data_IF_347361350773
#
_entry.id   IF_347361350773
#
_cell.length_a   1.000
_cell.length_b   1.000
_cell.length_c   1.000
_cell.angle_alpha   90.00
_cell.angle_beta   90.00
_cell.angle_gamma   90.00
#
_symmetry.space_group_name_H-M   'P 1'
#
loop_
_entity.id
_entity.type
_entity.pdbx_description
1 polymer ?
#
# COMPACT_ATOMS: atom_id res chain seq x y z
N UNK A 1 0.31 -4.90 -16.17
CA UNK A 1 -0.80 -5.94 -16.06
C UNK A 1 -0.40 -6.12 -14.35
N UNK A 2 -1.96 -6.72 -14.24
CA UNK A 2 -1.94 -7.53 -12.91
C UNK A 2 -3.20 -8.66 -12.69
N UNK A 3 -2.56 -9.69 -12.09
CA UNK A 3 -3.27 -11.32 -12.04
C UNK A 3 -3.10 -11.90 -10.48
N UNK A 4 -4.13 -11.54 -10.17
CA UNK A 4 -4.25 -12.00 -8.50
C UNK A 4 -4.64 -13.50 -8.55
N UNK A 5 -4.88 -14.47 -7.55
CA UNK A 5 -5.68 -15.45 -6.82
C UNK A 5 -5.33 -15.52 -5.30
N UNK A 6 -6.72 -15.52 -5.13
CA UNK A 6 -7.29 -15.43 -3.30
C UNK A 6 -8.13 -16.67 -3.19
N UNK A 7 -8.29 -16.46 -1.68
CA UNK A 7 -9.66 -17.36 -0.99
C UNK A 7 -9.71 -16.25 0.49
N UNK A 8 -11.70 -16.31 0.43
CA UNK A 8 -12.12 -16.05 1.01
C UNK A 8 -12.67 -16.59 2.02
N UNK A 9 -12.84 -16.48 2.85
CA UNK A 9 -13.67 -17.11 3.76
C UNK A 9 -14.02 -16.51 5.56
N UNK A 10 -15.53 -16.73 5.59
CA UNK A 10 -15.98 -16.28 7.25
C UNK A 10 -15.85 -17.28 8.37
N UNK A 11 -14.95 -17.26 9.51
CA UNK A 11 -15.02 -17.88 10.32
C UNK A 11 -16.12 -17.66 11.23
N UNK A 12 -16.40 -16.62 11.55
CA UNK A 12 -17.67 -16.21 11.90
C UNK A 12 -18.38 -15.39 11.42
N UNK A 13 -20.22 -15.24 12.22
CA UNK A 13 -20.79 -14.16 11.63
C UNK A 13 -20.72 -12.52 11.64
N UNK A 14 -18.75 -12.55 12.41
CA UNK A 14 -18.70 -10.92 12.35
C UNK A 14 -17.23 -11.33 11.85
N UNK A 15 -16.40 -11.81 11.80
CA UNK A 15 -14.93 -12.37 10.77
C UNK A 15 -15.08 -13.20 9.85
N UNK A 16 -14.27 -12.03 8.80
CA UNK A 16 -13.83 -12.47 7.23
C UNK A 16 -12.41 -12.45 7.16
N UNK A 17 -12.00 -13.44 6.75
CA UNK A 17 -10.36 -13.85 6.12
C UNK A 17 -10.11 -13.70 5.07
N UNK A 18 -9.19 -13.33 4.18
CA UNK A 18 -8.81 -12.96 3.01
C UNK A 18 -7.09 -13.37 2.81
N UNK A 19 -7.25 -14.57 2.03
CA UNK A 19 -5.89 -14.83 1.92
C UNK A 19 -5.65 -14.41 0.30
N UNK A 20 -4.52 -13.39 -0.02
CA UNK A 20 -4.35 -13.33 -1.69
C UNK A 20 -2.78 -14.66 -1.85
N UNK A 21 -2.74 -15.43 -1.69
CA UNK A 21 -2.18 -16.55 -1.84
C UNK A 21 -1.02 -15.93 -3.25
N UNK A 22 -1.38 -14.80 -4.00
CA UNK A 22 -0.62 -14.67 -5.17
C UNK A 22 -1.34 -13.32 -5.65
N UNK A 23 -0.47 -12.64 -6.33
CA UNK A 23 -0.60 -11.28 -6.78
C UNK A 23 0.74 -10.78 -7.69
N UNK A 24 0.46 -10.91 -8.80
CA UNK A 24 1.76 -10.33 -9.66
C UNK A 24 1.23 -9.20 -10.77
N UNK A 25 1.87 -8.11 -10.13
CA UNK A 25 1.95 -6.81 -10.93
C UNK A 25 3.40 -6.16 -11.54
N UNK A 26 3.31 -6.25 -13.09
CA UNK A 26 3.94 -5.84 -13.58
C UNK A 26 4.13 -4.60 -14.50
N UNK A 27 4.52 -3.83 -14.73
CA UNK A 27 4.28 -2.25 -14.72
C UNK A 27 6.19 -2.37 -15.99
N UNK A 28 6.28 -1.99 -16.59
CA UNK A 28 7.25 -1.40 -17.83
C UNK A 28 7.04 -0.31 -18.64
N UNK A 29 7.98 0.59 -18.69
CA UNK A 29 8.06 1.90 -19.32
C UNK A 29 8.61 1.11 -20.82
N UNK A 30 8.06 1.36 -21.85
CA UNK A 30 7.80 0.44 -23.36
C UNK A 30 9.23 2.05 -24.04
N UNK A 31 8.46 3.04 -24.05
CA UNK A 31 9.16 4.57 -24.50
C UNK A 31 8.79 5.59 -23.97
N UNK A 32 9.87 6.53 -24.26
CA UNK A 32 10.03 7.64 -23.36
C UNK A 32 10.12 8.92 -24.23
N UNK A 33 9.83 9.71 -23.73
CA UNK A 33 9.96 11.02 -25.26
C UNK A 33 11.18 11.86 -24.14
N UNK A 34 12.50 12.41 -25.10
CA UNK A 34 13.32 13.46 -24.41
C UNK A 34 12.75 14.48 -23.67
N UNK A 35 11.63 14.61 -23.34
CA UNK A 35 11.04 15.58 -22.30
C UNK A 35 10.78 15.00 -21.42
N UNK A 36 10.34 13.81 -21.49
CA UNK A 36 10.18 12.86 -20.19
C UNK A 36 11.11 12.81 -19.50
N UNK A 37 12.18 12.42 -20.16
CA UNK A 37 13.34 11.78 -19.57
C UNK A 37 13.96 12.67 -18.80
N UNK A 38 14.00 14.12 -18.85
CA UNK A 38 14.29 15.55 -18.42
C UNK A 38 13.72 15.67 -17.18
N UNK A 39 12.13 15.05 -17.60
CA UNK A 39 11.37 15.62 -16.00
C UNK A 39 11.66 14.68 -15.00
N UNK A 40 12.18 12.87 -15.67
CA UNK A 40 12.09 12.10 -14.60
C UNK A 40 13.59 12.54 -14.02
N UNK A 41 14.55 12.83 -14.53
CA UNK A 41 15.60 13.29 -13.94
C UNK A 41 15.57 14.56 -12.78
N UNK A 42 14.70 15.31 -13.44
CA UNK A 42 14.75 16.46 -12.56
C UNK A 42 13.73 16.32 -11.01
N UNK A 43 12.89 15.21 -11.45
CA UNK A 43 12.02 14.49 -10.14
C UNK A 43 12.04 13.08 -9.54
N UNK A 44 12.50 13.02 -8.72
CA UNK A 44 13.38 11.59 -8.39
C UNK A 44 11.59 11.10 -8.30
N UNK A 45 11.14 11.56 -7.59
CA UNK A 45 9.34 10.89 -7.10
C UNK A 45 8.66 10.65 -8.06
N UNK A 46 8.58 11.07 -9.43
CA UNK A 46 8.65 11.10 -10.89
C UNK A 46 8.99 9.62 -11.39
N UNK A 47 10.43 9.94 -11.22
CA UNK A 47 10.73 8.40 -11.69
C UNK A 47 10.79 7.91 -11.12
N UNK A 48 10.45 7.25 -9.67
CA UNK A 48 10.12 6.45 -8.89
C UNK A 48 9.07 5.28 -9.40
N UNK A 49 7.84 6.65 -9.71
CA UNK A 49 6.29 6.43 -9.94
C UNK A 49 6.44 5.47 -11.23
N UNK A 50 7.31 5.42 -12.12
CA UNK A 50 7.67 4.90 -14.04
C UNK A 50 8.80 4.36 -13.83
N UNK A 51 8.84 3.19 -12.40
CA UNK A 51 10.13 2.73 -12.57
C UNK A 51 9.94 1.49 -13.02
N UNK A 52 10.80 0.36 -13.82
CA UNK A 52 10.05 -1.05 -14.30
C UNK A 52 10.06 -1.34 -13.19
N UNK A 53 9.33 -2.05 -12.42
CA UNK A 53 8.38 -2.92 -11.15
C UNK A 53 8.11 -4.04 -11.85
N UNK A 54 8.28 -5.45 -11.33
CA UNK A 54 8.09 -6.38 -10.98
C UNK A 54 7.45 -6.69 -9.04
N UNK A 55 6.56 -6.96 -8.86
CA UNK A 55 5.86 -6.68 -7.68
C UNK A 55 5.25 -8.08 -7.77
N UNK A 56 5.61 -9.14 -6.93
CA UNK A 56 5.06 -10.35 -6.70
C UNK A 56 4.44 -10.49 -5.60
N UNK A 57 3.43 -10.44 -4.84
CA UNK A 57 3.07 -10.58 -3.44
C UNK A 57 2.11 -11.76 -3.17
N UNK A 58 2.15 -11.81 -1.73
CA UNK A 58 0.94 -12.66 -0.90
C UNK A 58 0.85 -11.68 0.07
N UNK A 59 -0.58 -11.94 0.55
CA UNK A 59 -0.79 -11.56 2.20
C UNK A 59 -1.78 -12.34 2.68
N UNK A 60 -2.61 -11.84 3.79
CA UNK A 60 -3.20 -11.71 4.90
C UNK A 60 -4.15 -10.98 5.11
N UNK A 61 -5.23 -10.84 5.41
CA UNK A 61 -6.35 -9.44 5.84
C UNK A 61 -7.51 -10.12 6.75
N UNK A 62 -7.48 -10.04 8.08
CA UNK A 62 -8.23 -10.11 8.51
C UNK A 62 -9.20 -9.29 8.75
N UNK A 63 -10.46 -9.25 9.04
CA UNK A 63 -11.70 -8.06 9.48
C UNK A 63 -12.57 -8.52 10.40
N UNK A 64 -12.72 -8.19 11.53
CA UNK A 64 -13.67 -8.29 12.55
C UNK A 64 -14.66 -6.89 12.07
N UNK A 65 -15.79 -7.08 11.95
CA UNK A 65 -17.09 -6.32 12.31
C UNK A 65 -18.67 -6.83 12.89
N UNK A 66 -18.89 -5.85 13.78
CA UNK A 66 -19.66 -6.30 15.02
C UNK A 66 -20.66 -4.86 15.04
N UNK A 67 -21.79 -5.16 14.69
CA UNK A 67 -22.80 -3.64 15.45
C UNK A 67 -23.31 -4.51 17.11
N UNK A 68 -23.54 -3.53 17.87
CA UNK A 68 -23.87 -3.69 18.98
C UNK A 68 -25.20 -3.09 19.74
N UNK A 69 -25.78 -3.38 19.95
CA UNK A 69 -27.59 -2.67 20.29
C UNK A 69 -28.51 -3.65 20.45
N UNK A 70 -29.62 -2.89 20.51
CA UNK A 70 -30.86 -4.08 20.50
C UNK A 70 -31.49 -3.85 19.39
N UNK A 71 -32.29 -4.99 18.72
CA UNK A 71 -32.74 -5.15 17.13
C UNK A 71 -33.25 -3.84 15.89
N UNK A 72 -33.76 -2.67 17.22
CA UNK A 72 -34.45 -1.92 16.59
C UNK A 72 -33.61 -1.01 16.48
N UNK A 73 -31.97 -0.86 16.90
CA UNK A 73 -31.44 0.58 17.19
C UNK A 73 -30.02 -0.11 16.96
N UNK A 74 -29.36 0.27 15.88
CA UNK A 74 -28.38 -0.42 15.83
C UNK A 74 -27.20 0.90 16.27
N UNK A 75 -26.78 1.09 17.47
CA UNK A 75 -26.59 2.57 18.59
C UNK A 75 -25.08 2.54 18.55
N UNK A 76 -24.07 1.42 18.05
CA UNK A 76 -22.76 1.15 18.03
C UNK A 76 -22.27 0.11 16.74
N UNK A 77 -21.05 0.85 16.05
CA UNK A 77 -20.42 -0.50 15.49
C UNK A 77 -19.43 -0.36 15.69
N UNK A 78 -18.39 -1.63 15.92
CA UNK A 78 -16.42 -1.80 15.68
C UNK A 78 -16.34 -2.30 14.84
N UNK A 79 -15.55 -2.05 13.66
CA UNK A 79 -14.84 -2.80 12.54
C UNK A 79 -13.45 -2.98 12.89
N UNK A 80 -12.54 -3.94 12.96
CA UNK A 80 -11.35 -3.75 13.07
C UNK A 80 -10.82 -4.91 11.62
N UNK A 81 -9.74 -4.25 10.96
CA UNK A 81 -9.27 -4.45 10.07
C UNK A 81 -7.81 -5.11 10.43
N UNK A 82 -7.24 -5.94 10.10
CA UNK A 82 -5.51 -5.71 10.14
C UNK A 82 -4.85 -6.87 9.30
N UNK A 83 -3.95 -6.16 8.52
CA UNK A 83 -3.13 -6.86 7.11
C UNK A 83 -1.76 -7.00 7.30
N UNK A 84 -1.28 -8.26 6.64
CA UNK A 84 -0.24 -8.44 6.29
C UNK A 84 0.49 -8.61 4.76
N UNK A 85 1.04 -8.28 4.43
CA UNK A 85 1.75 -8.24 2.99
C UNK A 85 3.15 -8.31 3.00
N UNK A 86 3.53 -9.50 2.06
CA UNK A 86 5.17 -9.90 2.36
C UNK A 86 4.79 -9.85 0.20
N UNK A 87 5.85 -9.23 0.03
CA UNK A 87 6.47 -8.89 -1.61
C UNK A 87 7.72 -9.75 -1.38
N UNK A 88 7.93 -10.55 -2.74
CA UNK A 88 9.00 -11.50 -3.21
C UNK A 88 9.56 -12.81 -2.65
N UNK A 89 9.23 -12.64 -1.32
CA UNK A 89 9.45 -14.03 -0.79
C UNK A 89 9.83 -15.39 -1.20
N UNK A 90 8.16 -15.83 -1.89
CA UNK A 90 7.88 -16.70 -2.89
C UNK A 90 8.87 -16.99 -3.91
N UNK A 91 9.49 -15.91 -4.88
CA UNK A 91 10.31 -16.07 -5.96
C UNK A 91 11.82 -16.04 -4.76
N UNK A 92 11.93 -15.29 -4.08
CA UNK A 92 13.50 -15.80 -3.37
C UNK A 92 13.61 -16.68 -3.11
N UNK A 93 12.99 -17.65 -2.76
CA UNK A 93 12.89 -18.79 -1.86
C UNK A 93 12.98 -20.13 -3.34
N UNK A 94 12.19 -19.89 -4.35
CA UNK A 94 13.18 -20.13 -5.27
C UNK A 94 14.45 -20.31 -6.05
N UNK A 95 15.15 -18.86 -6.19
CA UNK A 95 15.52 -18.73 -6.83
C UNK A 95 17.09 -19.16 -5.60
N UNK A 96 16.93 -19.03 -4.75
CA UNK A 96 17.52 -19.90 -3.56
C UNK A 96 18.01 -21.37 -3.46
N UNK A 97 16.72 -22.11 -3.96
CA UNK A 97 16.88 -23.17 -4.38
C UNK A 97 17.63 -23.65 -5.55
N UNK A 98 17.60 -22.66 -6.22
CA UNK A 98 17.94 -22.79 -7.75
C UNK A 98 20.04 -22.42 -7.28
N UNK A 99 20.15 -22.00 -6.33
CA UNK A 99 21.43 -21.56 -6.29
C UNK A 99 22.62 -20.71 -7.48
N UNK A 100 21.02 -19.38 -7.29
CA UNK A 100 21.63 -18.45 -7.78
C UNK A 100 22.14 -17.35 -7.15
N UNK A 101 23.31 -16.81 -7.53
CA UNK A 101 24.12 -16.26 -6.26
C UNK A 101 23.64 -14.50 -7.22
N UNK A 102 23.57 -13.26 -6.93
CA UNK A 102 23.58 -12.11 -7.32
C UNK A 102 22.44 -11.58 -7.62
N UNK A 103 21.88 -10.34 -7.44
CA UNK A 103 20.72 -9.71 -7.76
C UNK A 103 20.00 -10.46 -8.79
N UNK A 104 18.77 -10.86 -8.02
CA UNK A 104 17.18 -11.37 -7.82
C UNK A 104 16.32 -11.06 -9.30
N UNK A 105 16.26 -11.85 -10.63
CA UNK A 105 15.75 -11.34 -11.40
C UNK A 105 14.63 -12.13 -11.93
N UNK A 106 13.61 -11.33 -12.68
CA UNK A 106 12.43 -12.33 -12.95
C UNK A 106 12.53 -11.30 -14.50
N UNK A 107 12.26 -12.25 -15.48
CA UNK A 107 11.94 -11.49 -16.88
C UNK A 107 12.83 -10.74 -17.19
N UNK A 108 14.70 -10.80 -16.17
CA UNK A 108 15.26 -10.01 -17.06
C UNK A 108 15.12 -8.04 -15.77
N UNK A 109 13.90 -8.05 -14.97
CA UNK A 109 13.24 -7.10 -14.53
C UNK A 109 13.70 -7.64 -12.73
N UNK A 110 14.41 -6.73 -12.34
CA UNK A 110 14.76 -7.36 -10.34
C UNK A 110 13.25 -6.75 -9.63
N UNK A 111 13.10 -7.88 -8.57
CA UNK A 111 11.56 -8.09 -8.17
C UNK A 111 11.61 -7.65 -6.59
N UNK A 112 10.41 -7.04 -6.46
CA UNK A 112 10.62 -5.83 -4.96
C UNK A 112 11.01 -7.01 -4.04
N UNK A 113 11.29 -7.04 -2.82
CA UNK A 113 11.19 -7.36 -1.61
C UNK A 113 11.20 -6.76 -0.42
N UNK A 114 9.42 -6.95 0.16
CA UNK A 114 9.39 -5.86 1.47
C UNK A 114 8.47 -6.97 1.71
N UNK A 115 8.25 -6.05 3.61
CA UNK A 115 6.66 -6.69 4.22
C UNK A 115 6.24 -5.24 4.28
N UNK A 116 5.11 -5.37 4.74
CA UNK A 116 3.72 -4.34 4.97
C UNK A 116 2.98 -4.67 6.26
N UNK A 117 2.83 -4.06 7.09
CA UNK A 117 1.48 -4.52 7.56
C UNK A 117 1.04 -3.25 7.82
N UNK A 118 -0.53 -3.56 8.44
CA UNK A 118 -1.85 -2.38 8.31
C UNK A 118 -2.50 -3.15 9.47
N UNK A 119 -2.78 -1.75 10.26
CA UNK A 119 -3.92 -1.51 11.47
C UNK A 119 -4.88 -0.77 11.10
N UNK A 120 -6.22 -1.16 10.73
CA UNK A 120 -7.19 -0.27 11.03
C UNK A 120 -8.52 -0.49 11.84
N UNK A 121 -8.92 0.30 13.31
CA UNK A 121 -9.71 0.59 13.61
C UNK A 121 -11.16 1.58 13.55
N UNK A 122 -11.96 0.85 13.03
CA UNK A 122 -13.21 2.14 12.93
C UNK A 122 -14.42 1.83 14.34
N UNK A 123 -14.86 3.01 15.08
CA UNK A 123 -15.66 2.61 15.95
C UNK A 123 -16.88 3.92 15.65
N UNK A 124 -18.12 3.65 15.73
CA UNK A 124 -19.40 4.47 15.25
C UNK A 124 -20.22 4.34 16.44
N UNK A 125 -20.99 5.24 17.29
CA UNK A 125 -21.83 5.50 18.21
C UNK A 125 -23.17 6.35 17.58
N UNK A 126 -24.17 6.00 17.90
CA UNK A 126 -24.99 7.09 17.13
C UNK A 126 -25.32 7.38 19.05
N UNK A 127 -25.43 8.94 19.22
CA UNK A 127 -25.45 10.03 20.48
C UNK A 127 -26.78 10.35 20.15
N UNK A 128 -27.24 10.87 19.84
CA UNK A 128 -28.76 11.46 19.91
C UNK A 128 -29.37 11.47 18.85
N UNK A 129 -30.96 10.89 18.41
CA UNK A 129 -31.09 11.19 17.39
C UNK A 129 -30.93 9.80 16.02
N UNK A 130 -30.34 11.10 14.83
CA UNK A 130 -29.44 11.10 13.49
C UNK A 130 -28.14 11.33 13.75
N UNK A 131 -27.81 11.52 14.87
CA UNK A 131 -25.85 11.74 15.11
C UNK A 131 -25.25 10.97 15.50
N UNK A 132 -24.16 10.62 14.44
CA UNK A 132 -23.37 9.56 14.76
C UNK A 132 -21.90 9.99 14.96
N UNK A 133 -21.76 9.78 15.52
CA UNK A 133 -20.30 10.11 16.38
C UNK A 133 -19.17 8.88 15.52
N UNK A 134 -18.11 9.31 14.63
CA UNK A 134 -17.26 7.80 14.36
C UNK A 134 -15.65 8.61 13.83
N UNK A 135 -15.05 7.67 15.03
CA UNK A 135 -13.55 7.97 14.72
C UNK A 135 -12.84 6.50 14.17
N UNK A 136 -11.87 7.11 13.85
CA UNK A 136 -10.86 5.72 12.77
C UNK A 136 -9.52 6.04 13.37
N UNK A 137 -8.91 5.50 13.48
CA UNK A 137 -7.13 5.05 13.80
C UNK A 137 -6.67 4.05 12.90
N UNK A 138 -5.74 4.50 11.89
CA UNK A 138 -5.00 3.68 11.14
C UNK A 138 -3.31 3.92 11.39
N UNK A 139 -2.85 2.99 11.67
CA UNK A 139 -1.31 2.24 11.53
C UNK A 139 -0.92 1.29 10.51
N UNK A 140 0.23 1.67 10.41
CA UNK A 140 0.84 0.93 9.40
C UNK A 140 2.32 1.53 9.02
N UNK A 141 3.34 -0.08 8.95
CA UNK A 141 4.59 -0.23 8.75
C UNK A 141 5.19 -1.08 7.59
N UNK A 142 6.03 -0.47 6.66
CA UNK A 142 6.42 -0.90 5.90
C UNK A 142 8.40 -1.41 5.78
N UNK A 143 8.88 -2.48 5.41
CA UNK A 143 10.30 -2.33 5.24
C UNK A 143 10.39 -3.03 3.93
N UNK A 144 11.57 -2.16 3.23
CA UNK A 144 12.51 -2.94 2.16
C UNK A 144 13.45 -4.07 3.08
N UNK A 145 14.15 -5.08 1.71
CA UNK A 145 14.83 -6.15 2.60
C UNK A 145 15.53 -6.53 1.24
N UNK A 146 15.96 -7.34 1.38
CA UNK A 146 16.87 -8.29 0.30
C UNK A 146 17.31 -7.71 -1.00
N UNK A 147 16.44 -7.89 -1.95
CA UNK A 147 16.82 -7.12 -3.33
C UNK A 147 16.18 -5.69 -3.66
N UNK A 148 15.51 -5.07 -2.60
CA UNK A 148 15.08 -3.63 -2.84
C UNK A 148 15.46 -3.01 -1.11
N UNK A 149 16.17 -2.02 -2.14
CA UNK A 149 16.72 -0.91 -1.06
C UNK A 149 15.29 0.18 -0.67
N UNK A 150 14.41 -0.01 -1.48
CA UNK A 150 12.86 0.89 -1.18
C UNK A 150 11.94 -0.07 -1.34
N UNK A 151 10.87 0.60 -0.54
CA UNK A 151 9.49 -0.06 -1.26
C UNK A 151 8.71 0.47 -2.23
N UNK A 152 8.26 -0.67 -3.29
CA UNK A 152 7.92 -0.19 -4.72
C UNK A 152 6.41 1.29 -4.75
N UNK A 153 6.65 2.26 -4.98
CA UNK A 153 5.77 3.41 -5.06
C UNK A 153 4.55 3.39 -4.74
N UNK A 154 3.92 1.92 -5.61
CA UNK A 154 2.05 1.74 -5.41
C UNK A 154 2.06 0.92 -4.01
N UNK A 155 3.20 0.93 -3.25
CA UNK A 155 2.76 0.31 -1.58
C UNK A 155 3.26 0.95 -0.87
N UNK A 156 4.19 2.19 -1.18
CA UNK A 156 4.20 3.41 0.26
C UNK A 156 3.12 3.57 0.49
N UNK A 157 2.53 4.27 2.06
CA UNK A 157 1.92 5.05 2.68
C UNK A 157 1.97 6.47 1.86
N UNK A 158 0.84 7.14 2.02
CA UNK A 158 0.76 8.46 1.45
C UNK A 158 -0.15 9.26 2.38
N UNK A 159 -0.45 9.97 2.61
CA UNK A 159 -1.39 11.59 3.27
C UNK A 159 -1.88 11.89 1.68
N UNK A 160 -3.35 12.29 1.59
CA UNK A 160 -4.04 13.28 0.95
C UNK A 160 -5.17 12.34 0.19
N UNK A 161 -5.71 13.14 -0.72
CA UNK A 161 -6.85 12.23 -1.24
C UNK A 161 -7.93 11.83 -1.24
N UNK A 162 -9.06 11.36 -1.55
CA UNK A 162 -10.39 10.77 -1.10
C UNK A 162 -10.58 9.84 0.06
N UNK A 163 -9.38 9.18 0.13
CA UNK A 163 -9.69 8.39 1.34
C UNK A 163 -9.19 8.94 2.86
N UNK A 164 -8.22 9.59 2.42
CA UNK A 164 -7.22 10.34 4.02
C UNK A 164 -8.04 11.31 3.72
N UNK A 165 -7.40 12.70 3.56
CA UNK A 165 -7.53 13.83 3.96
C UNK A 165 -8.36 14.70 2.49
N UNK A 166 -9.39 14.81 2.24
CA UNK A 166 -10.20 15.33 0.71
C UNK A 166 -9.54 16.56 0.23
N UNK A 167 -9.04 17.39 1.47
CA UNK A 167 -8.68 18.44 0.79
C UNK A 167 -7.25 18.94 0.08
N UNK A 168 -6.91 17.98 0.24
CA UNK A 168 -5.10 17.92 -0.49
C UNK A 168 -5.24 16.52 -1.34
N UNK A 169 -3.79 17.18 -2.32
CA UNK A 169 -4.20 16.02 -3.20
C UNK A 169 -2.94 14.92 -2.80
N UNK A 170 -3.20 13.86 -3.39
CA UNK A 170 -2.13 12.69 -3.06
C UNK A 170 -1.08 12.89 -2.96
N UNK A 171 -0.36 12.41 -2.26
CA UNK A 171 1.01 12.63 -1.96
C UNK A 171 1.08 14.27 -1.38
N UNK A 172 0.40 15.12 -1.15
CA UNK A 172 0.82 16.68 -1.61
C UNK A 172 0.95 16.68 0.15
N UNK A 173 0.94 16.03 1.08
CA UNK A 173 1.22 16.52 2.75
C UNK A 173 2.84 15.57 2.83
N UNK A 174 3.48 16.02 3.49
CA UNK A 174 4.64 15.71 3.40
C UNK A 174 5.21 15.57 5.66
N UNK A 175 6.00 14.62 5.36
CA UNK A 175 6.39 14.24 6.77
C UNK A 175 6.91 15.33 7.52
N UNK A 176 6.27 15.92 8.46
CA UNK A 176 6.30 16.85 9.78
C UNK A 176 6.70 18.32 9.08
N UNK A 177 8.22 18.71 8.92
CA UNK A 177 8.09 20.00 9.02
C UNK A 177 8.90 20.03 7.69
N UNK A 178 8.90 18.66 6.41
CA UNK A 178 9.45 18.86 5.47
C UNK A 178 9.22 19.51 4.57
N UNK A 179 9.92 20.37 3.75
CA UNK A 179 9.68 21.44 2.71
C UNK A 179 10.66 20.62 1.54
N UNK A 180 9.99 20.94 0.28
CA UNK A 180 10.93 20.31 -0.76
C UNK A 180 11.88 21.59 -1.02
N UNK A 181 12.93 21.83 -1.08
CA UNK A 181 14.03 22.68 -1.39
C UNK A 181 14.11 23.05 -2.74
N UNK A 182 13.56 22.06 -3.84
CA UNK A 182 13.16 22.69 -5.38
C UNK A 182 11.49 23.08 -5.75
N UNK A 183 11.26 24.43 -6.09
CA UNK A 183 9.93 24.36 -6.18
C UNK A 183 9.54 24.12 -7.34
N UNK A 184 9.42 23.23 -7.62
CA UNK A 184 9.30 22.62 -8.98
C UNK A 184 7.98 23.21 -9.81
N UNK A 185 8.52 24.05 -11.29
CA UNK A 185 7.65 24.46 -11.58
C UNK A 185 6.35 24.02 -12.49
N UNK A 186 6.52 22.22 -11.63
CA UNK A 186 5.43 21.77 -11.90
C UNK A 186 4.75 21.51 -11.33
N UNK A 187 4.74 21.87 -10.43
CA UNK A 187 3.60 21.65 -9.01
C UNK A 187 3.40 20.17 -8.39
N UNK A 188 4.74 19.45 -8.87
CA UNK A 188 5.32 18.31 -8.03
C UNK A 188 5.73 18.18 -6.71
N UNK A 189 5.35 17.39 -6.22
CA UNK A 189 6.10 17.92 -4.36
C UNK A 189 6.65 16.10 -4.36
N UNK A 190 8.09 16.60 -3.87
CA UNK A 190 8.87 15.15 -3.90
C UNK A 190 8.93 14.74 -2.59
N UNK A 191 7.65 13.82 -2.80
CA UNK A 191 7.49 13.22 -1.54
C UNK A 191 7.54 11.37 -1.67
N UNK A 192 8.59 11.31 -1.23
CA UNK A 192 8.76 9.82 -1.13
C UNK A 192 8.76 9.63 0.28
N UNK A 193 7.24 9.13 0.64
CA UNK A 193 6.97 9.17 1.91
C UNK A 193 7.28 7.00 2.50
N UNK A 194 8.72 7.10 3.14
CA UNK A 194 9.11 6.22 3.45
C UNK A 194 8.81 6.00 4.57
N UNK A 195 7.80 5.57 5.64
CA UNK A 195 8.18 5.78 7.08
C UNK A 195 8.63 3.99 7.61
#
# INVERSE_FOLDING_TARGET
FNVGFGYDWMSSKYTKNQLNLFELKYNKLISTTPDFDKMMDENPSIALSFEDQFIAKAGYTFTFDRVFGRRRFEDKRLTVQASITEGGNLFSGIWSLAGADGTKRLFGTPFSQFIKGTLQAVYSHRVVGQHRLVGRVFVGAAHAYGNSSEIPYTEQFYVGGANSLRAFAVRSIGPGSYHSEKENSSGYYDQTGTF
#
